data_IF_968435756621
#
_entry.id   IF_968435756621
#
_cell.length_a   1.000
_cell.length_b   1.000
_cell.length_c   1.000
_cell.angle_alpha   90.00
_cell.angle_beta   90.00
_cell.angle_gamma   90.00
#
_symmetry.space_group_name_H-M   'P 1'
#
loop_
_entity.id
_entity.type
_entity.pdbx_description
1 polymer ?
#
# COMPACT_ATOMS: atom_id res chain seq x y z
N UNK A 1 -16.60 19.12 5.94
CA UNK A 1 -16.25 17.49 6.17
C UNK A 1 -15.15 17.46 5.49
N UNK A 2 -13.84 17.27 6.46
CA UNK A 2 -12.30 16.48 5.45
C UNK A 2 -12.74 15.41 5.03
N UNK A 3 -11.85 15.19 3.63
CA UNK A 3 -11.66 13.94 3.07
C UNK A 3 -11.09 13.07 4.42
N UNK A 4 -11.90 11.59 4.56
CA UNK A 4 -11.09 9.96 5.76
C UNK A 4 -9.46 9.87 4.58
N UNK A 5 -8.75 9.32 4.95
CA UNK A 5 -7.82 8.86 4.20
C UNK A 5 -8.38 7.80 3.02
N UNK A 6 -8.35 8.06 2.17
CA UNK A 6 -8.18 7.21 0.85
C UNK A 6 -7.32 5.67 0.95
N UNK A 7 -7.34 5.20 2.17
CA UNK A 7 -6.78 3.94 2.52
C UNK A 7 -6.81 3.02 1.12
N UNK A 8 -7.76 2.61 0.53
CA UNK A 8 -7.73 2.21 -0.58
C UNK A 8 -7.18 2.59 -1.76
N UNK A 9 -7.16 3.77 -2.07
CA UNK A 9 -6.05 4.57 -2.91
C UNK A 9 -4.29 4.37 -2.92
N UNK A 10 -4.15 4.57 -0.93
CA UNK A 10 -2.70 4.75 -0.91
C UNK A 10 -2.36 3.15 -0.44
N UNK A 11 -3.14 1.84 -0.75
CA UNK A 11 -3.19 0.63 -0.54
C UNK A 11 -2.89 0.47 -2.16
N UNK A 12 -3.57 0.66 -3.04
CA UNK A 12 -3.32 0.11 -4.38
C UNK A 12 -2.27 1.37 -5.09
N UNK A 13 -1.70 2.36 -4.34
CA UNK A 13 -0.46 2.38 -4.70
C UNK A 13 0.81 1.77 -4.29
N UNK A 14 0.91 1.67 -3.45
CA UNK A 14 2.08 0.67 -2.75
C UNK A 14 1.76 -0.69 -3.12
N UNK A 15 0.79 -0.99 -3.89
CA UNK A 15 0.62 -2.23 -5.06
C UNK A 15 1.18 -1.97 -5.86
N UNK A 16 1.18 -1.01 -6.51
CA UNK A 16 1.87 -0.24 -7.72
C UNK A 16 3.75 -0.41 -7.99
N UNK A 17 4.28 0.51 -6.63
CA UNK A 17 5.79 0.14 -6.16
C UNK A 17 5.53 -1.17 -6.23
N UNK A 18 5.32 -1.67 -5.30
CA UNK A 18 6.02 -3.47 -6.23
C UNK A 18 5.76 -3.91 -7.60
N UNK A 19 4.73 -3.35 -7.78
CA UNK A 19 4.99 -4.00 -9.43
C UNK A 19 5.81 -3.32 -10.26
N UNK A 20 5.98 -2.27 -9.77
CA UNK A 20 7.42 -1.26 -10.53
C UNK A 20 8.55 -1.52 -9.95
N UNK A 21 8.50 -2.12 -8.89
CA UNK A 21 9.97 -3.04 -8.48
C UNK A 21 10.41 -2.23 -7.16
N UNK A 22 9.70 -1.13 -6.98
CA UNK A 22 10.50 -0.29 -5.50
C UNK A 22 9.91 -0.41 -4.24
N UNK A 23 10.51 -1.79 -4.07
CA UNK A 23 9.97 -2.39 -2.55
C UNK A 23 10.57 -1.39 -1.46
N UNK A 24 11.14 0.02 -1.57
CA UNK A 24 11.40 0.43 -0.52
C UNK A 24 10.30 1.54 -0.23
N UNK A 25 9.81 2.07 -1.31
CA UNK A 25 8.47 2.69 -1.39
C UNK A 25 7.17 1.68 -1.06
N UNK A 26 7.01 0.66 -1.67
CA UNK A 26 5.87 0.12 -1.53
C UNK A 26 5.80 -0.60 0.16
N UNK A 27 6.51 -0.81 0.74
CA UNK A 27 7.07 -1.28 2.32
C UNK A 27 6.32 -0.03 3.19
N UNK A 28 6.68 1.29 2.64
CA UNK A 28 6.51 2.56 3.12
C UNK A 28 4.83 2.93 3.06
N UNK A 29 4.34 2.50 1.74
CA UNK A 29 2.86 2.42 1.13
C UNK A 29 2.17 1.44 2.69
N UNK A 30 2.64 0.34 2.74
CA UNK A 30 2.10 -0.67 3.25
C UNK A 30 2.21 -0.69 4.52
N UNK A 31 3.17 0.59 5.49
CA UNK A 31 2.91 0.61 7.00
C UNK A 31 1.85 2.04 6.86
N UNK A 32 1.75 2.69 6.22
CA UNK A 32 0.79 3.63 6.05
C UNK A 32 -0.59 2.99 6.28
N UNK A 33 -0.81 1.75 5.78
CA UNK A 33 -2.28 1.36 5.94
C UNK A 33 -2.72 0.59 6.43
N UNK A 34 -1.39 0.20 7.82
CA UNK A 34 -1.19 -0.96 8.21
C UNK A 34 -2.77 -1.34 9.09
N UNK A 35 -3.14 -0.20 9.60
CA UNK A 35 -4.38 -0.19 10.79
C UNK A 35 -5.53 -0.11 9.82
N UNK A 36 -5.69 0.25 8.16
CA UNK A 36 -6.90 -0.02 7.30
C UNK A 36 -7.63 -1.34 7.94
N UNK A 37 -9.22 -1.15 7.70
CA UNK A 37 -9.83 -2.28 7.33
C UNK A 37 -9.53 -3.68 6.29
N UNK A 38 -9.02 -2.80 4.90
CA UNK A 38 -8.57 -3.58 3.48
C UNK A 38 -7.42 -4.08 4.15
N UNK A 39 -6.57 -3.38 4.67
CA UNK A 39 -5.07 -4.25 4.94
C UNK A 39 -5.38 -5.27 5.82
N UNK A 40 -5.67 -4.78 7.18
CA UNK A 40 -5.72 -6.14 8.53
C UNK A 40 -6.73 -7.29 7.90
N UNK A 41 -7.63 -7.31 7.25
CA UNK A 41 -8.76 -7.87 6.48
C UNK A 41 -7.65 -9.47 5.75
N UNK A 42 -6.49 -8.62 4.94
CA UNK A 42 -5.57 -9.49 4.34
C UNK A 42 -4.30 -9.70 4.63
N UNK A 43 -3.81 -9.16 5.64
CA UNK A 43 -2.66 -9.45 6.65
C UNK A 43 -2.72 -9.90 7.72
N UNK A 44 -3.70 -9.57 8.44
CA UNK A 44 -3.70 -9.65 9.54
C UNK A 44 -3.84 -8.32 9.91
N UNK A 45 -3.44 -8.21 12.05
CA UNK A 45 -2.88 -7.13 12.66
C UNK A 45 -1.61 -7.59 13.61
N UNK A 46 -0.80 -8.79 13.22
CA UNK A 46 0.40 -9.24 13.76
C UNK A 46 1.70 -8.63 13.93
N UNK A 47 2.38 -8.30 13.68
CA UNK A 47 3.73 -7.89 13.26
C UNK A 47 4.10 -6.62 13.41
N UNK A 48 5.13 -6.24 13.10
CA UNK A 48 5.74 -4.54 12.79
C UNK A 48 5.41 -4.19 11.79
N UNK A 49 5.27 -3.48 11.20
CA UNK A 49 5.80 -2.46 9.85
C UNK A 49 6.63 -2.43 9.79
N UNK A 50 7.11 -1.42 8.18
CA UNK A 50 8.43 -1.76 8.17
C UNK A 50 8.95 -0.27 8.56
N UNK A 51 7.84 0.91 8.64
CA UNK A 51 8.32 1.82 9.84
C UNK A 51 8.95 1.85 11.21
N UNK A 52 8.00 1.36 11.77
CA UNK A 52 8.59 0.60 13.33
C UNK A 52 9.32 0.29 12.93
N UNK A 53 9.80 -1.19 12.55
CA UNK A 53 10.79 -1.48 12.43
C UNK A 53 12.06 -0.82 12.00
N UNK A 54 12.19 -0.05 10.95
CA UNK A 54 13.24 0.73 10.22
C UNK A 54 13.32 1.94 11.88
N UNK A 55 12.69 2.43 12.49
CA UNK A 55 12.65 3.07 14.23
C UNK A 55 13.56 2.41 15.15
N UNK A 56 13.65 1.32 14.98
CA UNK A 56 14.11 0.53 16.47
C UNK A 56 14.75 -0.16 15.94
N UNK A 57 15.47 -0.68 14.56
CA UNK A 57 16.82 -1.42 13.95
C UNK A 57 17.09 -0.27 12.81
N UNK A 58 17.21 0.79 12.70
CA UNK A 58 17.86 1.41 11.33
C UNK A 58 17.96 0.67 10.05
N UNK A 59 19.17 0.59 9.80
CA UNK A 59 19.21 -0.23 8.46
C UNK A 59 19.96 -2.01 8.46
N UNK A 60 20.14 -2.50 9.83
CA UNK A 60 20.41 -3.69 10.74
C UNK A 60 19.47 -4.42 11.18
N UNK A 61 19.36 -5.54 11.24
CA UNK A 61 18.19 -6.32 12.32
C UNK A 61 17.95 -7.37 11.26
N UNK A 62 17.18 -8.44 11.99
CA UNK A 62 16.29 -9.20 11.30
C UNK A 62 15.13 -8.76 11.02
N UNK A 63 14.70 -9.17 9.90
CA UNK A 63 12.95 -8.71 9.62
C UNK A 63 11.80 -9.89 9.77
N UNK A 64 12.17 -11.33 10.42
CA UNK A 64 11.37 -11.58 10.87
C UNK A 64 9.93 -11.30 11.98
N UNK A 65 10.17 -10.01 12.89
CA UNK A 65 9.14 -9.34 13.18
C UNK A 65 8.16 -9.09 12.44
N UNK A 66 8.48 -8.57 11.15
CA UNK A 66 7.72 -7.81 10.08
C UNK A 66 6.16 -8.30 10.21
N UNK A 67 5.35 -7.70 9.68
CA UNK A 67 3.63 -7.93 9.16
C UNK A 67 4.01 -9.37 8.47
N UNK A 68 2.90 -9.67 7.67
CA UNK A 68 2.33 -10.52 6.96
C UNK A 68 2.90 -9.85 5.18
N UNK A 69 2.72 -8.75 5.41
CA UNK A 69 2.34 -8.06 3.89
C UNK A 69 3.35 -7.37 3.80
N UNK A 70 4.49 -7.14 4.94
CA UNK A 70 5.69 -6.56 4.32
C UNK A 70 6.80 -7.96 4.28
N UNK A 71 6.43 -9.06 4.94
CA UNK A 71 7.06 -10.63 4.63
C UNK A 71 7.03 -11.03 2.74
N UNK A 72 5.79 -10.67 2.87
CA UNK A 72 5.55 -11.36 1.38
C UNK A 72 5.88 -9.70 0.14
N UNK A 73 6.39 -8.68 0.32
CA UNK A 73 7.05 -7.83 -0.08
C UNK A 73 8.99 -8.74 -0.11
N UNK A 74 9.26 -8.29 0.88
CA UNK A 74 10.95 -9.19 1.02
C UNK A 74 10.46 -10.70 -0.17
N UNK A 75 9.53 -11.42 0.14
CA UNK A 75 9.52 -12.66 -0.60
C UNK A 75 9.85 -12.68 -1.74
N UNK A 76 8.43 -11.38 -2.49
CA UNK A 76 8.98 -11.06 -3.65
C UNK A 76 9.60 -10.58 -4.19
N UNK A 77 10.49 -9.82 -3.69
CA UNK A 77 12.04 -8.89 -3.87
C UNK A 77 12.82 -9.98 -4.24
N UNK A 78 13.31 -11.07 -3.00
CA UNK A 78 14.00 -11.70 -3.02
C UNK A 78 13.70 -13.01 -4.26
N UNK A 79 12.86 -13.47 -5.00
CA UNK A 79 12.54 -14.21 -5.61
C UNK A 79 12.68 -13.49 -7.30
N UNK A 80 12.38 -11.73 -7.48
CA UNK A 80 13.09 -11.27 -8.58
C UNK A 80 14.77 -10.86 -8.75
N UNK A 81 15.26 -11.29 -7.54
CA UNK A 81 16.97 -11.09 -7.25
C UNK A 81 17.51 -12.25 -7.70
N UNK A 82 16.81 -13.38 -7.22
CA UNK A 82 17.63 -14.94 -7.02
C UNK A 82 17.00 -15.65 -7.96
N UNK A 83 15.44 -15.09 -8.98
CA UNK A 83 15.12 -16.07 -9.98
C UNK A 83 14.98 -17.27 -9.70
N UNK A 84 14.00 -17.37 -8.37
CA UNK A 84 13.25 -18.53 -7.75
C UNK A 84 12.79 -19.31 -8.56
N UNK A 85 12.90 -20.82 -8.34
CA UNK A 85 11.56 -21.72 -9.20
C UNK A 85 10.24 -21.12 -9.52
N UNK A 86 9.89 -21.94 -10.07
CA UNK A 86 8.34 -22.00 -10.95
C UNK A 86 7.43 -22.07 -9.65
N UNK A 87 7.84 -22.86 -8.68
CA UNK A 87 6.98 -23.46 -7.37
C UNK A 87 6.64 -22.15 -6.43
N UNK A 88 7.76 -21.10 -6.41
CA UNK A 88 7.38 -20.40 -5.78
C UNK A 88 6.85 -19.27 -6.54
N UNK A 89 7.06 -19.18 -7.45
CA UNK A 89 6.50 -18.11 -8.50
C UNK A 89 4.88 -18.35 -8.67
N UNK A 90 4.48 -19.62 -8.36
CA UNK A 90 3.09 -19.96 -8.42
C UNK A 90 2.31 -19.25 -7.18
N UNK A 91 2.77 -19.58 -6.27
CA UNK A 91 2.46 -19.59 -4.75
C UNK A 91 2.74 -17.67 -4.58
N UNK A 92 3.48 -17.00 -5.23
CA UNK A 92 3.56 -15.45 -5.26
C UNK A 92 2.48 -15.05 -6.42
N UNK A 93 2.33 -15.60 -7.23
CA UNK A 93 1.11 -15.43 -8.19
C UNK A 93 -0.28 -15.71 -7.04
N UNK A 94 -0.53 -16.40 -6.69
CA UNK A 94 -1.57 -16.90 -5.70
C UNK A 94 -2.04 -15.79 -4.95
N UNK A 95 -1.00 -15.44 -3.90
CA UNK A 95 -0.73 -14.50 -3.03
C UNK A 95 -1.27 -13.35 -3.55
N UNK A 96 -0.81 -12.74 -4.19
CA UNK A 96 -0.61 -11.58 -5.37
C UNK A 96 -2.29 -11.78 -5.54
N UNK A 97 -2.64 -12.62 -6.60
CA UNK A 97 -4.50 -12.32 -7.03
C UNK A 97 -4.71 -12.37 -5.79
N UNK A 98 -4.88 -13.35 -4.90
CA UNK A 98 -5.35 -13.01 -3.35
C UNK A 98 -5.89 -11.61 -2.67
N UNK A 99 -4.54 -11.16 -2.71
CA UNK A 99 -4.67 -9.91 -2.36
C UNK A 99 -5.24 -8.36 -3.11
N UNK A 100 -5.24 -8.90 -4.48
CA UNK A 100 -5.73 -7.62 -5.70
C UNK A 100 -7.53 -8.02 -5.37
N UNK A 101 -8.01 -9.23 -5.61
CA UNK A 101 -9.38 -9.64 -5.42
C UNK A 101 -10.22 -9.04 -4.54
N UNK A 102 -9.05 -9.24 -3.10
CA UNK A 102 -9.48 -9.22 -1.62
C UNK A 102 -9.99 -7.24 -1.96
N UNK A 103 -8.66 -6.48 -2.62
CA UNK A 103 -8.97 -5.10 -2.13
C UNK A 103 -10.29 -4.92 -3.52
N UNK A 104 -10.27 -5.78 -4.18
CA UNK A 104 -11.49 -5.58 -5.28
C UNK A 104 -12.77 -5.59 -4.73
N UNK A 105 -13.32 -7.18 -3.40
CA UNK A 105 -14.18 -7.29 -2.91
C UNK A 105 -14.46 -6.17 -1.96
N UNK A 106 -13.42 -5.56 -1.26
CA UNK A 106 -13.57 -4.61 -0.28
C UNK A 106 -14.59 -3.55 -0.50
N UNK A 107 -13.64 -2.99 -1.94
CA UNK A 107 -13.90 -1.57 -2.52
C UNK A 107 -15.24 -1.73 -3.36
N UNK A 108 -16.04 -2.84 -3.90
CA UNK A 108 -17.35 -3.22 -4.28
C UNK A 108 -18.13 -2.96 -2.73
N UNK A 109 -17.82 -3.86 -1.58
CA UNK A 109 -18.70 -3.98 -0.19
C UNK A 109 -18.58 -2.28 -0.16
N UNK A 110 -17.69 -1.62 0.11
CA UNK A 110 -17.66 -0.48 0.63
C UNK A 110 -18.95 0.53 -0.09
N UNK A 111 -18.04 0.66 -1.43
CA UNK A 111 -18.18 2.27 -2.65
C UNK A 111 -19.55 1.10 -3.06
N UNK A 112 -20.57 -0.19 -3.51
CA UNK A 112 -21.25 -0.57 -4.08
C UNK A 112 -20.48 -0.49 -5.71
N UNK A 113 -21.18 -0.99 -7.01
CA UNK A 113 -20.84 -1.19 -8.01
C UNK A 113 -21.84 -0.53 -8.77
N UNK A 114 -22.63 1.00 -8.48
CA UNK A 114 -23.73 1.67 -9.19
C UNK A 114 -22.57 2.86 -9.46
N UNK A 115 -23.10 2.99 -10.86
CA UNK A 115 -22.68 4.37 -11.18
C UNK A 115 -23.52 5.43 -10.52
N UNK A 116 -22.52 6.87 -9.92
CA UNK A 116 -22.41 7.64 -9.23
C UNK A 116 -22.75 8.70 -10.45
N UNK A 117 -24.12 8.79 -10.47
CA UNK A 117 -24.48 10.53 -11.31
C UNK A 117 -24.38 11.22 -10.93
N UNK A 118 -24.20 11.58 -9.74
CA UNK A 118 -24.37 12.73 -8.74
C UNK A 118 -23.62 12.70 -8.03
N UNK A 119 -22.05 13.44 -7.77
CA UNK A 119 -21.18 12.94 -6.86
C UNK A 119 -21.07 13.93 -5.64
N UNK A 120 -21.55 14.92 -6.30
CA UNK A 120 -21.89 16.17 -5.12
C UNK A 120 -21.81 16.19 -3.34
N UNK A 121 -22.73 15.19 -3.26
CA UNK A 121 -22.38 14.78 -2.12
C UNK A 121 -21.16 13.82 -1.71
N UNK A 122 -20.44 13.16 -2.23
CA UNK A 122 -18.96 12.37 -2.07
C UNK A 122 -18.12 12.92 -2.28
N UNK A 123 -17.84 14.68 -2.64
CA UNK A 123 -16.75 15.39 -3.37
C UNK A 123 -16.54 15.75 -1.86
N UNK A 124 -15.79 16.22 -1.14
CA UNK A 124 -15.00 16.57 -0.35
C UNK A 124 -13.69 17.57 -0.63
N UNK A 125 -14.25 18.84 0.13
CA UNK A 125 -13.21 19.66 -0.12
C UNK A 125 -11.68 19.21 0.80
N UNK A 126 -10.66 19.18 -0.13
CA UNK A 126 -9.00 19.23 0.52
C UNK A 126 -9.03 20.49 1.81
N UNK A 127 -8.17 20.07 2.97
CA UNK A 127 -8.40 20.95 3.76
C UNK A 127 -7.03 22.11 3.09
N UNK A 128 -6.47 22.78 4.22
CA UNK A 128 -5.70 23.76 3.29
C UNK A 128 -4.30 22.72 3.50
N UNK A 129 -4.09 21.84 4.38
CA UNK A 129 -2.65 21.15 4.65
C UNK A 129 -3.04 20.00 3.36
N UNK A 130 -4.06 19.79 2.82
CA UNK A 130 -3.65 18.82 2.05
C UNK A 130 -3.49 19.03 0.69
N UNK A 131 -4.39 20.41 0.67
CA UNK A 131 -4.38 21.12 -0.43
C UNK A 131 -2.76 21.70 -0.75
N UNK A 132 -2.44 22.17 0.59
CA UNK A 132 -0.89 22.66 0.84
C UNK A 132 0.10 21.45 0.16
N UNK A 133 0.02 20.11 0.42
CA UNK A 133 0.85 19.16 0.59
C UNK A 133 0.55 18.70 -1.57
N UNK A 134 -0.74 18.93 -1.60
CA UNK A 134 -0.59 18.57 -3.44
C UNK A 134 -0.10 19.83 -3.62
N UNK A 135 -0.31 20.85 -3.73
CA UNK A 135 0.36 21.97 -4.14
C UNK A 135 2.01 21.90 -4.32
N UNK A 136 2.20 21.45 -3.01
CA UNK A 136 3.84 21.00 -2.79
C UNK A 136 4.17 20.00 -4.08
N UNK A 137 3.88 18.93 -4.15
CA UNK A 137 3.98 17.67 -5.07
C UNK A 137 4.03 17.88 -6.09
N UNK A 138 3.05 19.16 -6.97
CA UNK A 138 2.80 19.70 -8.20
C UNK A 138 3.82 20.27 -8.85
N UNK A 139 4.02 21.35 -7.91
CA UNK A 139 4.33 22.89 -8.15
C UNK A 139 5.83 23.34 -6.76
N UNK A 140 5.77 22.43 -5.64
CA UNK A 140 6.62 22.95 -4.65
C UNK A 140 8.54 22.31 -5.16
N UNK A 141 9.18 22.58 -4.38
CA UNK A 141 10.38 21.92 -4.16
C UNK A 141 10.42 20.33 -3.62
N UNK A 142 9.39 20.02 -3.21
CA UNK A 142 9.30 18.74 -3.18
C UNK A 142 8.95 17.65 -4.25
N UNK A 143 9.12 18.44 -5.26
CA UNK A 143 7.84 18.13 -6.44
C UNK A 143 7.91 16.95 -7.35
N UNK A 144 7.30 16.73 -8.71
CA UNK A 144 7.33 15.60 -9.60
C UNK A 144 8.59 14.61 -9.93
N UNK A 145 8.20 13.41 -9.08
CA UNK A 145 9.45 12.29 -9.27
C UNK A 145 10.25 12.21 -10.57
N UNK A 146 11.40 12.39 -10.44
CA UNK A 146 12.28 12.35 -11.66
C UNK A 146 12.23 10.94 -12.04
N UNK A 147 11.80 10.41 -12.75
CA UNK A 147 11.70 8.95 -12.90
C UNK A 147 13.31 8.87 -14.02
#
# INVERSE_FOLDING_TARGET
MQSAPAFEGMYLHGILHRIEGDYVNARAWYSNVNESEIYSKLWGRSGQTWKAWQEEHGNGGDRKSLDNGQKFLDTVQTFKETQGKEADKASLEEQSRTELDGVIEWSVNKFGTGRMVDASSAWVKPNEEIRKMGEDQVSGGSGRRKF
#
